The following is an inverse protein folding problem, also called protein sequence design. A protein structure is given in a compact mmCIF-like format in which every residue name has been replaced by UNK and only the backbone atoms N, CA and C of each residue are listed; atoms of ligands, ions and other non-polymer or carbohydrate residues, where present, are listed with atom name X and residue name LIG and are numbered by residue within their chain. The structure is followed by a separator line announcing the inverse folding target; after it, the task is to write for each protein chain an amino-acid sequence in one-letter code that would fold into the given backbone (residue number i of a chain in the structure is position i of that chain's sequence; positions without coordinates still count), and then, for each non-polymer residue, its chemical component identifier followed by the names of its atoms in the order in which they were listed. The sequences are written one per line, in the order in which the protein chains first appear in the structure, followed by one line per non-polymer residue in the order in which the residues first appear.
data_IF_357642175589
#
_entry.id   IF_357642175589
#
_cell.length_a   1.000
_cell.length_b   1.000
_cell.length_c   1.000
_cell.angle_alpha   90.00
_cell.angle_beta   90.00
_cell.angle_gamma   90.00
#
_symmetry.space_group_name_H-M   'P 1'
#
loop_
_entity.id
_entity.type
_entity.pdbx_description
1 polymer ?
#
# COMPACT_ATOMS: atom_id res chain seq x y z
N UNK A 1 5.10 9.21 -20.69
CA UNK A 1 5.33 8.14 -19.47
C UNK A 1 5.48 9.23 -18.00
N UNK A 2 4.38 9.66 -18.05
CA UNK A 2 4.73 10.55 -16.74
C UNK A 2 4.36 9.65 -15.07
N UNK A 3 5.47 9.74 -14.27
CA UNK A 3 5.49 9.17 -12.79
C UNK A 3 4.37 9.79 -12.17
N UNK A 4 3.24 9.34 -11.78
CA UNK A 4 1.88 9.19 -11.17
C UNK A 4 2.81 9.84 -9.73
N UNK A 5 2.34 11.11 -9.00
CA UNK A 5 2.27 11.68 -7.86
C UNK A 5 1.80 11.05 -7.43
N UNK A 6 2.57 10.14 -6.30
CA UNK A 6 1.99 9.09 -4.82
C UNK A 6 1.35 10.15 -3.52
N UNK A 7 0.61 10.73 -4.20
CA UNK A 7 -0.54 11.76 -3.19
C UNK A 7 -2.09 11.11 -3.75
N UNK A 8 -2.46 10.63 -2.84
CA UNK A 8 -3.38 9.64 -3.53
C UNK A 8 -4.68 10.98 -3.73
N UNK A 9 -4.79 11.37 -5.11
CA UNK A 9 -5.61 12.72 -5.26
C UNK A 9 -6.84 11.99 -5.78
N UNK A 10 -7.86 12.15 -5.46
CA UNK A 10 -8.94 11.85 -5.81
C UNK A 10 -9.78 13.19 -6.62
N UNK A 11 -10.49 12.42 -8.00
CA UNK A 11 -11.18 13.78 -8.94
C UNK A 11 -12.59 12.94 -8.71
N UNK A 12 -13.24 13.77 -8.20
CA UNK A 12 -15.07 13.48 -8.55
C UNK A 12 -15.32 14.83 -9.44
N UNK A 13 -16.52 14.95 -10.16
CA UNK A 13 -17.54 15.55 -10.86
C UNK A 13 -18.99 15.17 -10.10
N UNK A 14 -19.69 16.28 -9.40
CA UNK A 14 -20.93 16.71 -9.36
C UNK A 14 -21.81 16.69 -10.21
N UNK A 15 -23.22 16.21 -10.20
CA UNK A 15 -23.92 16.41 -11.35
C UNK A 15 -24.34 17.90 -12.08
N UNK A 16 -24.16 18.34 -11.39
CA UNK A 16 -24.31 20.40 -11.94
C UNK A 16 -22.74 20.49 -12.78
N UNK A 17 -21.79 19.14 -12.81
CA UNK A 17 -20.46 19.83 -13.76
C UNK A 17 -19.07 20.78 -12.55
N UNK A 18 -19.46 20.39 -11.37
CA UNK A 18 -18.17 21.14 -10.59
C UNK A 18 -17.18 20.13 -10.53
N UNK A 19 -16.17 20.39 -10.68
CA UNK A 19 -14.67 19.22 -10.15
C UNK A 19 -14.22 19.45 -9.06
N UNK A 20 -14.08 18.53 -8.15
CA UNK A 20 -13.20 18.67 -6.89
C UNK A 20 -11.92 17.65 -6.70
N UNK A 21 -11.05 18.10 -6.26
CA UNK A 21 -9.88 18.01 -6.31
C UNK A 21 -9.56 17.68 -4.60
N UNK A 22 -9.49 15.88 -4.40
CA UNK A 22 -9.39 15.66 -2.89
C UNK A 22 -7.62 15.65 -2.22
N UNK A 23 -6.86 16.27 -1.72
CA UNK A 23 -5.29 15.71 -1.30
C UNK A 23 -5.65 15.79 -0.10
N UNK A 24 -5.44 16.77 0.90
CA UNK A 24 -5.55 16.95 2.73
C UNK A 24 -7.04 17.49 3.18
N UNK A 25 -7.62 18.45 1.97
CA UNK A 25 -8.90 18.72 1.77
C UNK A 25 -10.26 19.15 0.69
N UNK A 26 -11.48 18.74 0.72
CA UNK A 26 -11.72 18.90 -0.53
C UNK A 26 -11.88 20.20 -0.89
N UNK A 27 -11.31 20.52 -2.06
CA UNK A 27 -10.74 22.00 -2.88
C UNK A 27 -12.10 22.03 -4.32
N UNK A 28 -13.31 22.70 -4.21
CA UNK A 28 -13.54 23.57 -5.67
C UNK A 28 -12.26 23.77 -6.65
N UNK A 29 -12.28 22.80 -8.27
CA UNK A 29 -10.94 23.42 -8.57
C UNK A 29 -12.19 24.57 -9.50
N UNK A 30 -12.89 23.94 -10.44
CA UNK A 30 -13.87 25.09 -11.20
C UNK A 30 -15.49 24.82 -10.57
N UNK A 31 -16.21 25.57 -11.02
CA UNK A 31 -17.89 25.37 -11.07
C UNK A 31 -18.38 24.45 -12.25
N UNK A 32 -17.25 24.24 -13.24
CA UNK A 32 -18.02 24.04 -14.52
C UNK A 32 -16.54 23.30 -14.69
N UNK A 33 -16.87 22.03 -15.90
CA UNK A 33 -16.02 21.23 -15.98
C UNK A 33 -14.72 21.72 -17.03
N UNK A 34 -15.00 22.34 -17.80
CA UNK A 34 -14.06 22.98 -18.83
C UNK A 34 -13.09 24.02 -18.20
N UNK A 35 -13.38 25.04 -17.60
CA UNK A 35 -12.35 25.39 -16.38
C UNK A 35 -12.01 25.05 -15.29
N UNK A 36 -11.95 23.79 -14.96
CA UNK A 36 -11.59 22.68 -14.15
C UNK A 36 -10.26 21.97 -15.31
N UNK A 37 -10.47 21.58 -16.43
CA UNK A 37 -9.84 21.33 -17.19
C UNK A 37 -8.66 22.01 -17.49
N UNK A 38 -8.95 23.05 -18.00
CA UNK A 38 -8.00 24.68 -18.13
C UNK A 38 -7.25 24.68 -16.99
N UNK A 39 -7.76 24.91 -15.84
CA UNK A 39 -6.89 25.19 -14.70
C UNK A 39 -5.74 23.59 -14.89
N UNK A 40 -6.14 22.98 -14.57
CA UNK A 40 -5.68 21.73 -14.53
C UNK A 40 -4.37 21.63 -15.61
N UNK A 41 -4.84 21.90 -16.48
CA UNK A 41 -3.55 22.01 -17.47
C UNK A 41 -2.94 23.35 -17.38
N UNK A 42 -3.52 24.37 -17.12
CA UNK A 42 -2.46 25.17 -16.09
C UNK A 42 -1.41 24.93 -14.95
N UNK A 43 -1.81 24.47 -14.22
CA UNK A 43 -1.17 24.02 -12.91
C UNK A 43 -0.02 22.31 -13.63
N UNK A 44 0.02 22.13 -14.37
CA UNK A 44 0.26 20.34 -14.89
C UNK A 44 1.25 21.57 -15.84
N UNK A 45 1.37 22.32 -16.63
CA UNK A 45 2.27 23.59 -17.06
C UNK A 45 3.09 24.17 -16.34
N UNK A 46 2.50 24.50 -15.20
CA UNK A 46 3.28 25.18 -14.06
C UNK A 46 4.29 24.13 -13.34
N UNK A 47 3.83 22.59 -13.05
CA UNK A 47 4.85 21.67 -12.31
C UNK A 47 5.67 21.08 -13.45
N UNK A 48 4.87 21.02 -14.84
CA UNK A 48 5.81 20.60 -15.84
C UNK A 48 7.41 21.41 -15.73
N UNK A 49 7.30 22.72 -15.32
CA UNK A 49 8.57 23.50 -15.48
C UNK A 49 8.96 23.66 -14.26
N UNK A 50 8.36 23.12 -12.84
CA UNK A 50 9.55 22.55 -11.98
C UNK A 50 10.13 21.75 -12.53
N UNK A 51 10.05 20.67 -13.46
CA UNK A 51 10.73 19.19 -13.87
C UNK A 51 12.02 20.08 -14.24
N UNK A 52 13.30 19.64 -13.81
CA UNK A 52 14.12 19.48 -14.50
C UNK A 52 14.51 18.39 -15.01
N UNK A 53 15.04 18.32 -16.59
CA UNK A 53 15.59 16.99 -16.86
C UNK A 53 16.83 16.74 -16.14
N UNK A 54 17.09 15.61 -15.57
CA UNK A 54 18.43 15.11 -14.93
C UNK A 54 18.76 15.98 -13.68
N UNK A 55 18.22 16.40 -13.03
CA UNK A 55 17.61 17.01 -11.29
C UNK A 55 17.28 15.58 -10.79
N UNK A 56 18.39 14.83 -10.04
CA UNK A 56 18.09 13.95 -8.89
C UNK A 56 16.43 14.36 -8.05
N UNK A 57 15.78 13.04 -8.21
CA UNK A 57 14.75 13.22 -7.89
C UNK A 57 14.38 13.05 -6.07
N UNK A 58 14.21 13.95 -5.66
CA UNK A 58 13.84 13.82 -4.20
C UNK A 58 14.09 12.23 -3.59
N UNK A 59 14.84 12.34 -2.64
CA UNK A 59 15.21 10.92 -1.76
C UNK A 59 13.47 10.77 -1.63
N UNK A 60 13.15 9.66 -1.45
CA UNK A 60 11.97 8.91 -1.17
C UNK A 60 11.37 9.04 0.27
N UNK A 61 10.43 9.55 1.39
CA UNK A 61 10.27 9.83 2.38
C UNK A 61 11.02 8.69 3.23
N UNK A 62 10.68 7.21 2.91
CA UNK A 62 10.98 5.71 3.17
C UNK A 62 12.40 6.07 3.17
N UNK A 63 13.05 5.68 2.34
CA UNK A 63 14.48 5.51 2.16
C UNK A 63 15.63 6.72 3.08
N UNK A 64 14.93 7.86 3.59
CA UNK A 64 15.40 9.03 4.14
C UNK A 64 15.29 8.37 5.89
N UNK A 65 13.92 8.14 5.85
CA UNK A 65 13.26 7.51 7.34
C UNK A 65 13.98 6.43 7.85
N UNK A 66 14.51 5.35 6.92
CA UNK A 66 14.78 3.81 7.48
C UNK A 66 16.60 4.05 7.39
N UNK A 67 16.97 5.46 7.04
CA UNK A 67 18.36 5.32 7.14
C UNK A 67 18.88 6.29 8.88
N UNK A 68 17.97 6.95 8.98
CA UNK A 68 17.43 7.75 10.04
C UNK A 68 16.81 6.96 11.70
N UNK A 69 16.42 5.99 11.40
CA UNK A 69 15.94 5.05 12.89
C UNK A 69 16.52 4.90 13.36
N UNK A 70 17.38 5.50 14.54
CA UNK A 70 18.28 5.28 15.27
C UNK A 70 17.56 3.68 16.41
N UNK A 71 18.37 2.98 16.54
CA UNK A 71 17.91 1.41 16.99
C UNK A 71 17.62 1.64 18.55
N UNK A 72 16.81 1.67 18.72
CA UNK A 72 16.70 1.20 20.37
C UNK A 72 17.28 -0.03 20.78
N UNK A 73 17.57 -0.38 21.82
CA UNK A 73 18.37 -1.67 21.86
C UNK A 73 16.98 -2.24 22.81
N UNK A 74 17.11 -3.48 22.42
CA UNK A 74 15.99 -4.61 22.95
C UNK A 74 15.50 -4.76 24.26
N UNK A 75 14.06 -4.72 24.96
CA UNK A 75 13.78 -5.42 25.76
C UNK A 75 12.66 -6.04 25.49
N UNK A 76 12.57 -7.26 24.52
CA UNK A 76 11.30 -8.15 24.37
C UNK A 76 10.60 -7.66 23.15
N UNK A 77 11.39 -7.73 21.66
CA UNK A 77 10.51 -7.00 20.56
C UNK A 77 10.12 -7.91 20.27
N UNK A 78 8.55 -7.83 19.52
CA UNK A 78 7.72 -8.49 18.51
C UNK A 78 8.42 -9.70 17.50
N UNK A 79 9.24 -9.01 17.14
CA UNK A 79 9.78 -9.50 15.42
C UNK A 79 11.79 -9.00 15.22
N UNK A 80 12.73 -9.57 14.42
CA UNK A 80 13.71 -9.03 14.28
C UNK A 80 13.84 -6.76 14.26
N UNK A 81 15.40 -6.79 14.84
CA UNK A 81 15.38 -5.40 14.47
C UNK A 81 15.15 -5.00 12.92
N UNK A 82 15.59 -5.60 12.12
CA UNK A 82 15.27 -5.22 10.50
C UNK A 82 13.96 -5.00 10.00
N UNK A 83 12.77 -6.42 10.64
CA UNK A 83 11.68 -5.66 11.00
C UNK A 83 10.93 -4.67 11.37
N UNK A 84 11.28 -4.43 12.77
CA UNK A 84 10.92 -3.39 13.16
C UNK A 84 11.14 -1.94 12.72
N UNK A 85 12.35 -1.74 12.37
CA UNK A 85 13.33 -0.77 11.39
C UNK A 85 12.53 -0.16 9.97
N UNK A 86 12.12 -1.47 9.23
CA UNK A 86 11.53 -1.52 7.91
C UNK A 86 9.92 -1.16 8.01
N UNK A 87 9.41 -1.65 9.00
CA UNK A 87 8.10 -1.07 9.47
C UNK A 87 7.56 0.03 9.97
N UNK A 88 8.89 1.04 10.48
CA UNK A 88 9.14 2.11 10.61
C UNK A 88 9.17 3.16 10.15
N UNK A 89 10.20 2.89 8.69
CA UNK A 89 10.33 3.49 8.01
C UNK A 89 9.16 3.58 6.77
N UNK A 90 8.65 2.49 7.39
CA UNK A 90 6.78 2.20 6.30
C UNK A 90 5.72 3.30 6.91
N UNK A 91 6.03 3.85 8.15
CA UNK A 91 5.19 4.81 9.22
C UNK A 91 4.03 4.08 10.22
N UNK A 92 4.81 2.26 10.30
CA UNK A 92 4.18 1.75 11.83
C UNK A 92 5.08 2.46 12.83
N UNK A 93 3.88 2.39 14.31
CA UNK A 93 5.05 2.27 15.06
C UNK A 93 4.08 1.75 16.15
N UNK A 94 4.86 1.18 17.65
CA UNK A 94 4.19 0.71 18.51
C UNK A 94 2.77 1.25 19.50
N UNK A 95 1.60 0.13 19.16
CA UNK A 95 0.08 0.88 19.73
C UNK A 95 -0.18 1.81 18.49
N UNK A 96 0.07 2.19 17.20
CA UNK A 96 -0.80 2.27 15.72
C UNK A 96 -1.77 1.77 15.81
N UNK A 97 -3.08 2.54 15.51
CA UNK A 97 -4.13 2.00 15.19
C UNK A 97 -5.43 3.33 14.35
N UNK A 98 -5.81 2.84 13.05
CA UNK A 98 -6.12 3.77 11.77
C UNK A 98 -7.96 3.02 11.52
N UNK A 99 -8.70 3.64 11.73
CA UNK A 99 -10.11 3.58 11.16
C UNK A 99 -9.84 2.75 10.22
N UNK A 100 -10.52 1.39 9.94
CA UNK A 100 -10.70 0.24 8.50
C UNK A 100 -11.97 0.55 8.09
N UNK A 101 -13.40 1.34 8.49
CA UNK A 101 -14.39 1.99 8.08
C UNK A 101 -14.50 2.01 6.58
N UNK A 102 -13.85 2.76 5.98
CA UNK A 102 -13.76 3.10 4.88
C UNK A 102 -13.04 1.63 4.16
N UNK A 103 -12.42 1.36 3.93
CA UNK A 103 -11.81 0.36 3.55
C UNK A 103 -12.78 -1.04 3.62
N UNK A 104 -13.32 -1.32 4.86
CA UNK A 104 -14.37 -2.23 5.02
C UNK A 104 -15.86 -1.99 3.94
N UNK A 105 -15.92 -0.97 4.09
CA UNK A 105 -17.20 -0.30 3.31
C UNK A 105 -16.76 -0.35 1.60
N UNK A 106 -15.97 0.33 1.40
CA UNK A 106 -15.69 -0.05 -0.12
C UNK A 106 -15.45 -1.24 -0.86
N UNK A 107 -14.62 -2.31 0.20
CA UNK A 107 -14.79 -3.76 -0.44
C UNK A 107 -15.99 -4.36 -0.35
N UNK A 108 -16.52 -3.86 0.61
CA UNK A 108 -17.79 -4.85 0.97
C UNK A 108 -19.12 -4.63 -0.38
N UNK A 109 -18.63 -3.00 -0.95
CA UNK A 109 -20.13 -2.67 -1.76
C UNK A 109 -19.83 -3.15 -3.56
N UNK A 110 -18.03 -3.04 -3.58
CA UNK A 110 -17.79 -3.32 -4.61
C UNK A 110 -17.15 -5.19 -4.96
N UNK A 111 -16.77 -5.71 -4.05
CA UNK A 111 -16.38 -6.87 -4.00
C UNK A 111 -16.97 -8.19 -3.31
N UNK A 112 -18.13 -7.77 -2.69
CA UNK A 112 -18.85 -8.28 -2.00
C UNK A 112 -17.46 -8.85 -0.70
N UNK A 113 -16.59 -8.15 0.09
CA UNK A 113 -15.71 -8.88 0.90
C UNK A 113 -16.23 -8.37 2.25
N UNK A 114 -16.56 -9.31 3.17
CA UNK A 114 -16.91 -9.21 4.46
C UNK A 114 -15.38 -9.83 5.11
N UNK A 115 -15.39 -8.42 5.80
CA UNK A 115 -14.14 -8.20 6.56
C UNK A 115 -14.00 -8.69 8.13
N UNK A 116 -13.39 -10.04 8.01
CA UNK A 116 -13.08 -10.94 9.35
C UNK A 116 -12.84 -9.83 10.24
N UNK A 117 -12.83 -10.34 11.96
CA UNK A 117 -12.23 -9.59 13.10
C UNK A 117 -10.31 -9.85 12.38
N UNK A 118 -9.55 -10.61 12.14
CA UNK A 118 -8.30 -10.85 12.38
C UNK A 118 -7.63 -9.52 11.18
N UNK A 119 -8.62 -9.36 10.15
CA UNK A 119 -8.26 -8.78 9.04
C UNK A 119 -8.73 -7.20 9.32
N UNK A 120 -9.71 -6.96 9.99
CA UNK A 120 -10.15 -5.22 10.81
C UNK A 120 -8.30 -5.32 11.99
N UNK A 121 -8.46 -6.16 12.49
CA UNK A 121 -7.37 -6.06 13.64
C UNK A 121 -6.20 -5.78 12.96
N UNK A 122 -5.23 -6.63 11.76
CA UNK A 122 -4.12 -6.49 10.85
C UNK A 122 -4.13 -5.24 10.41
N UNK A 123 -5.20 -4.71 9.34
CA UNK A 123 -5.65 -3.15 9.05
C UNK A 123 -5.15 -2.36 9.91
N UNK A 124 -6.51 -2.44 10.62
CA UNK A 124 -6.20 -1.04 11.81
C UNK A 124 -4.80 -0.95 12.29
N UNK A 125 -3.58 -1.91 12.80
CA UNK A 125 -2.59 -1.60 13.52
C UNK A 125 -1.29 -1.36 11.90
N UNK A 126 -1.40 -1.86 11.20
CA UNK A 126 -0.34 -1.91 9.57
C UNK A 126 -1.09 -1.64 8.11
N UNK A 127 -2.32 -1.16 7.80
CA UNK A 127 -2.74 -0.63 6.95
C UNK A 127 -2.30 1.11 6.68
N UNK A 128 -2.32 1.04 5.11
CA UNK A 128 -1.53 1.66 4.34
C UNK A 128 0.22 1.70 4.81
N UNK A 129 0.60 0.68 5.64
CA UNK A 129 1.87 0.67 6.08
C UNK A 129 2.84 -0.20 4.57
N UNK A 130 3.79 0.36 4.25
CA UNK A 130 4.62 -0.21 2.95
C UNK A 130 5.87 0.01 2.77
N UNK A 131 6.76 -0.92 2.03
CA UNK A 131 7.76 -0.57 1.32
C UNK A 131 7.93 -0.33 -0.08
N UNK A 132 8.43 0.90 -0.33
CA UNK A 132 8.62 1.41 -1.63
C UNK A 132 9.55 0.72 -3.06
N UNK A 133 9.73 0.04 -4.08
CA UNK A 133 9.93 0.50 -5.03
C UNK A 133 11.48 1.67 -4.86
N UNK A 134 12.47 0.79 -5.29
CA UNK A 134 13.63 1.66 -5.81
C UNK A 134 14.66 1.12 -6.82
N UNK A 135 15.36 2.08 -7.76
CA UNK A 135 16.60 1.66 -8.51
C UNK A 135 17.90 2.03 -8.11
N UNK A 136 18.65 1.11 -8.11
CA UNK A 136 18.83 -0.09 -9.19
C UNK A 136 18.56 -1.38 -7.94
N UNK A 137 17.27 -2.61 -8.94
CA UNK A 137 16.99 -3.53 -7.60
C UNK A 137 17.94 -4.38 -7.36
N UNK A 138 19.02 -4.67 -7.37
CA UNK A 138 20.27 -5.32 -7.03
C UNK A 138 20.34 -4.72 -5.54
N UNK A 139 20.22 -3.06 -5.33
CA UNK A 139 20.57 -2.76 -4.13
C UNK A 139 19.18 -2.77 -3.23
N UNK A 140 18.20 -3.42 -3.34
CA UNK A 140 16.45 -3.37 -2.67
C UNK A 140 17.29 -4.62 -1.83
N UNK A 141 17.23 -4.63 -0.31
CA UNK A 141 17.55 -5.74 0.58
C UNK A 141 16.26 -6.41 0.57
N UNK A 142 14.93 -5.90 0.52
CA UNK A 142 13.95 -6.48 0.46
C UNK A 142 12.43 -6.01 -0.70
N UNK A 143 11.68 -6.98 -0.95
CA UNK A 143 10.90 -7.24 -1.88
C UNK A 143 9.75 -5.81 -1.67
N UNK A 144 9.83 -5.33 -2.22
CA UNK A 144 8.34 -3.76 -1.99
C UNK A 144 7.30 -4.70 -2.02
N UNK A 145 6.48 -4.20 -0.66
CA UNK A 145 4.73 -4.27 -0.55
C UNK A 145 3.96 -3.02 -0.46
N UNK A 146 2.85 -3.24 -0.34
CA UNK A 146 1.83 -2.26 0.24
C UNK A 146 0.83 -2.91 1.32
N UNK A 147 0.63 -2.47 2.23
CA UNK A 147 -0.62 -3.03 3.04
C UNK A 147 -1.83 -2.11 2.79
N UNK A 148 -2.41 -2.45 1.35
CA UNK A 148 -3.40 -1.13 1.25
C UNK A 148 -4.77 -2.37 0.65
N UNK A 149 -5.66 -2.89 1.60
CA UNK A 149 -6.82 -4.26 1.11
C UNK A 149 -6.54 -2.94 -0.28
N UNK A 150 -7.16 -1.70 -0.43
CA UNK A 150 -7.80 -1.30 -1.77
C UNK A 150 -6.93 -1.49 -2.83
N UNK A 151 -6.19 -1.70 -3.04
CA UNK A 151 -5.19 -2.49 -4.02
C UNK A 151 -6.43 -3.72 -4.67
N UNK A 152 -7.12 -4.20 -3.83
CA UNK A 152 -7.98 -5.31 -4.84
C UNK A 152 -9.29 -5.25 -5.48
N UNK A 153 -9.50 -3.90 -5.32
CA UNK A 153 -10.89 -3.27 -5.83
C UNK A 153 -11.61 -3.73 -6.81
N UNK A 154 -10.98 -4.28 -7.57
CA UNK A 154 -11.21 -4.30 -9.00
C UNK A 154 -11.07 -5.90 -9.13
N UNK A 155 -10.64 -6.70 -7.99
CA UNK A 155 -9.77 -7.54 -8.38
C UNK A 155 -10.63 -9.09 -7.74
N UNK A 156 -12.07 -8.51 -7.22
CA UNK A 156 -12.94 -10.02 -6.90
C UNK A 156 -12.89 -11.42 -6.58
N UNK A 157 -12.57 -12.01 -8.23
CA UNK A 157 -12.45 -12.63 -9.03
C UNK A 157 -11.21 -13.27 -8.54
N UNK A 158 -10.71 -12.66 -8.65
CA UNK A 158 -8.86 -13.12 -8.38
C UNK A 158 -9.12 -13.52 -6.79
N UNK A 159 -9.03 -13.30 -5.54
CA UNK A 159 -9.29 -13.21 -4.54
C UNK A 159 -10.04 -14.64 -4.11
N UNK A 160 -11.31 -14.56 -5.10
CA UNK A 160 -12.36 -15.89 -4.55
C UNK A 160 -11.33 -16.79 -5.48
N UNK A 161 -11.00 -17.30 -6.32
CA UNK A 161 -10.18 -17.94 -6.90
C UNK A 161 -9.16 -18.30 -5.99
N UNK A 162 -8.19 -17.66 -5.49
CA UNK A 162 -7.19 -17.54 -4.54
C UNK A 162 -8.21 -18.44 -3.33
N UNK A 163 -9.02 -17.83 -3.06
CA UNK A 163 -9.52 -18.49 -1.38
C UNK A 163 -10.31 -20.10 -1.90
N UNK A 164 -10.66 -20.09 -2.99
CA UNK A 164 -11.09 -21.26 -3.21
C UNK A 164 -9.79 -22.43 -3.70
N UNK A 165 -8.96 -21.98 -4.41
CA UNK A 165 -7.53 -22.84 -4.09
C UNK A 165 -6.81 -23.36 -2.62
N UNK A 166 -6.96 -22.03 -1.80
CA UNK A 166 -6.92 -22.29 -0.61
C UNK A 166 -7.49 -22.87 0.68
N UNK A 167 -8.81 -22.98 0.33
CA UNK A 167 -9.87 -23.93 0.63
C UNK A 167 -10.25 -23.20 2.11
N UNK A 168 -9.78 -21.63 2.10
CA UNK A 168 -10.42 -20.61 3.21
C UNK A 168 -10.77 -19.68 2.88
N UNK A 169 -11.89 -18.94 3.36
CA UNK A 169 -11.85 -17.31 3.35
C UNK A 169 -11.06 -16.42 3.14
N UNK A 170 -10.45 -15.77 2.47
CA UNK A 170 -9.65 -14.77 2.40
C UNK A 170 -9.77 -13.38 1.98
N UNK A 171 -9.59 -12.11 3.18
CA UNK A 171 -9.84 -10.92 2.96
C UNK A 171 -8.30 -10.69 2.28
N UNK A 172 -8.59 -9.51 1.25
CA UNK A 172 -7.41 -8.90 0.86
C UNK A 172 -6.63 -7.87 2.09
N UNK A 173 -5.67 -7.69 2.03
CA UNK A 173 -4.64 -7.00 2.85
C UNK A 173 -3.92 -5.90 2.17
N UNK A 174 -3.49 -6.20 1.08
CA UNK A 174 -2.30 -5.61 0.28
C UNK A 174 -1.64 -6.64 -0.81
N UNK A 175 -0.57 -6.18 -1.57
CA UNK A 175 -0.10 -6.71 -2.78
C UNK A 175 1.65 -6.30 -1.88
N UNK A 176 2.55 -7.17 -2.92
CA UNK A 176 3.44 -7.38 -2.98
C UNK A 176 4.38 -7.45 -4.71
N UNK A 177 5.82 -7.00 -5.16
CA UNK A 177 6.47 -7.73 -5.60
C UNK A 177 5.40 -6.70 -6.97
N UNK A 178 5.55 -5.37 -6.97
CA UNK A 178 5.28 -4.18 -7.94
C UNK A 178 3.60 -4.39 -8.29
N UNK A 179 3.19 -5.33 -6.93
CA UNK A 179 1.13 -5.39 -7.68
C UNK A 179 1.22 -6.72 -8.06
N UNK A 180 2.43 -7.74 -8.72
CA UNK A 180 2.23 -8.53 -8.88
C UNK A 180 1.62 -10.09 -8.14
N UNK A 181 1.25 -9.78 -6.93
CA UNK A 181 0.93 -10.78 -6.11
C UNK A 181 0.06 -9.95 -4.62
N UNK A 182 -1.54 -10.41 -4.77
CA UNK A 182 -2.00 -10.10 -3.48
C UNK A 182 -1.66 -11.22 -2.48
N UNK A 183 -1.71 -10.02 -1.33
CA UNK A 183 -1.78 -10.38 0.09
C UNK A 183 -3.20 -10.36 0.27
N UNK A 184 -3.30 -11.51 1.40
CA UNK A 184 -4.69 -11.83 1.60
C UNK A 184 -4.63 -12.68 3.12
N UNK A 185 -5.01 -12.52 3.82
CA UNK A 185 -5.54 -12.91 5.11
C UNK A 185 -6.81 -13.87 5.47
N UNK A 186 -7.10 -14.83 6.06
CA UNK A 186 -7.58 -16.18 6.62
C UNK A 186 -8.15 -15.66 8.15
N UNK A 187 -9.60 -15.87 8.66
CA UNK A 187 -10.05 -15.63 9.82
C UNK A 187 -9.03 -16.32 10.96
N UNK A 188 -7.96 -17.10 10.52
CA UNK A 188 -7.52 -17.45 11.41
C UNK A 188 -6.27 -16.60 11.70
N UNK A 189 -6.25 -15.74 10.80
CA UNK A 189 -5.38 -14.57 11.32
C UNK A 189 -3.54 -14.94 10.11
N UNK A 190 -3.54 -16.17 9.58
CA UNK A 190 -2.48 -16.81 8.18
C UNK A 190 -2.61 -15.93 7.23
N UNK A 191 -1.51 -15.53 6.77
CA UNK A 191 -1.24 -14.89 5.04
C UNK A 191 -0.61 -15.84 4.39
N UNK A 192 -1.69 -15.30 3.00
CA UNK A 192 -1.58 -15.99 2.03
C UNK A 192 -0.89 -14.95 0.96
N UNK A 193 -0.34 -15.13 -0.17
CA UNK A 193 0.42 -14.37 -1.31
C UNK A 193 -0.32 -15.39 -2.29
N UNK A 194 -0.45 -14.81 -3.74
CA UNK A 194 -0.49 -14.80 -4.59
C UNK A 194 -1.20 -14.13 -6.25
N UNK A 195 -1.13 -14.77 -7.16
CA UNK A 195 -1.73 -13.72 -8.57
C UNK A 195 -2.71 -15.21 -9.17
N UNK A 196 -1.88 -16.22 -9.67
CA UNK A 196 -2.32 -17.22 -10.55
C UNK A 196 -2.54 -18.33 -10.09
N UNK A 197 -1.51 -18.91 -8.65
CA UNK A 197 -1.98 -19.47 -7.51
C UNK A 197 -1.42 -18.90 -6.16
N UNK A 198 -2.40 -19.55 -5.17
CA UNK A 198 -1.92 -19.09 -3.92
C UNK A 198 -0.74 -20.11 -3.23
N UNK A 199 -0.30 -19.10 -1.91
CA UNK A 199 0.50 -20.45 -1.31
C UNK A 199 0.29 -19.96 -0.03
N UNK A 200 0.43 -20.03 1.35
CA UNK A 200 0.17 -19.94 2.29
C UNK A 200 1.96 -18.83 2.69
N UNK A 201 1.64 -17.71 2.88
CA UNK A 201 3.05 -16.77 2.93
C UNK A 201 3.23 -17.21 4.37
N UNK A 202 2.67 -17.20 5.19
CA UNK A 202 2.96 -17.09 7.12
C UNK A 202 2.03 -17.90 7.49
N UNK A 203 2.10 -18.18 8.85
CA UNK A 203 0.78 -19.29 9.56
C UNK A 203 0.57 -17.71 10.56
N UNK A 204 0.97 -16.79 10.96
CA UNK A 204 0.63 -15.67 11.41
C UNK A 204 0.95 -14.31 10.65
N UNK A 205 0.35 -13.00 11.33
CA UNK A 205 0.60 -12.14 10.62
C UNK A 205 2.15 -11.23 11.07
N UNK A 206 2.30 -11.72 12.40
CA UNK A 206 3.89 -10.81 12.68
C UNK A 206 5.15 -11.83 11.79
N UNK A 207 4.71 -13.19 11.72
CA UNK A 207 5.95 -13.96 10.72
C UNK A 207 5.79 -13.83 9.38
N UNK A 208 4.16 -13.10 8.60
CA UNK A 208 4.12 -12.96 7.67
C UNK A 208 4.94 -11.06 7.11
N UNK A 209 5.12 -10.32 8.04
CA UNK A 209 5.72 -8.83 8.17
C UNK A 209 7.18 -9.66 8.09
N UNK A 210 7.49 -10.35 8.89
CA UNK A 210 9.25 -10.63 9.17
C UNK A 210 9.85 -11.18 7.49
N UNK A 211 8.94 -12.15 6.73
CA UNK A 211 9.04 -12.62 5.99
C UNK A 211 8.92 -11.66 4.63
N UNK A 212 8.06 -10.66 4.38
CA UNK A 212 8.06 -9.36 4.18
C UNK A 212 8.90 -8.32 3.88
N UNK A 213 9.80 -8.01 5.32
CA UNK A 213 10.86 -7.42 5.60
C UNK A 213 12.25 -8.09 5.86
N UNK A 214 12.02 -8.98 5.17
CA UNK A 214 13.02 -9.82 5.50
C UNK A 214 13.89 -9.92 4.30
N UNK A 215 15.69 -10.03 4.05
CA UNK A 215 16.80 -9.85 2.86
C UNK A 215 16.18 -10.81 2.09
N UNK A 216 15.88 -10.06 0.72
CA UNK A 216 16.02 -11.35 -0.12
C UNK A 216 17.54 -11.37 -0.49
N UNK A 217 18.04 -13.48 -0.10
CA UNK A 217 19.23 -13.40 -0.23
C UNK A 217 19.52 -14.15 -2.11
N UNK A 218 20.49 -12.80 -2.62
CA UNK A 218 20.49 -13.07 -4.06
C UNK A 218 20.13 -14.51 -4.25
N UNK A 219 19.64 -15.59 -5.27
CA UNK A 219 19.74 -16.78 -5.40
C UNK A 219 21.14 -16.71 -6.47
N UNK A 220 22.34 -17.13 -5.95
CA UNK A 220 23.23 -17.47 -7.26
C UNK A 220 23.04 -17.87 -8.21
N UNK A 221 23.72 -17.30 -9.10
CA UNK A 221 23.11 -17.98 -10.35
C UNK A 221 24.26 -18.96 -10.66
#
# INVERSE_FOLDING_TARGET
MGTADEGASFVGITEDGALHLVRDRVELLASTTDQALDRLVGVQGAQSSLWVPGAPAPEHPFWKRLNTVETVPDTGTRWPEETDRVLRAGGWFPGRSVPTDTWEGILLQTGEFEMHDAARRFLSEFGAVGAPYREPWDSMPWMEFSLDPLLALWDAEIIDDLAEQAGVDLYPIGMRDRGNQYLAMAEDGSVHAGMDSVWLLAPTSDEALQRLTSRIRPTAA
#
